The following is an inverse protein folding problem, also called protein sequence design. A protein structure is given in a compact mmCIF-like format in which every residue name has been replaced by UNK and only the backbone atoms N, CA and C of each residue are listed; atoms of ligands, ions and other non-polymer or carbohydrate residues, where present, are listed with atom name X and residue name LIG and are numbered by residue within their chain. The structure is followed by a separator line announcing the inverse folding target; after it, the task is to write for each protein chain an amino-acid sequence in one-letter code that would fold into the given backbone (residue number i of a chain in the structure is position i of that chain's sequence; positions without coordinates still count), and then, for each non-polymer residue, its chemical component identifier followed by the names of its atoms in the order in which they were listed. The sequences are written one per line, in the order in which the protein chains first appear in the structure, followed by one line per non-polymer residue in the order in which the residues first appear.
data_IF_866844590299
#
_entry.id   IF_866844590299
#
_cell.length_a   1.000
_cell.length_b   1.000
_cell.length_c   1.000
_cell.angle_alpha   90.00
_cell.angle_beta   90.00
_cell.angle_gamma   90.00
#
_symmetry.space_group_name_H-M   'P 1'
#
loop_
_entity.id
_entity.type
_entity.pdbx_description
1 polymer ?
#
# COMPACT_ATOMS: atom_id res chain seq x y z
N UNK A 1 -13.06 -2.24 -42.99
CA UNK A 1 -13.60 -3.42 -43.42
C UNK A 1 -13.72 -4.43 -42.56
N UNK A 2 -13.81 -4.43 -41.65
CA UNK A 2 -13.57 -5.87 -40.95
C UNK A 2 -14.52 -7.06 -41.55
N UNK A 3 -13.68 -8.18 -41.51
CA UNK A 3 -13.95 -9.58 -41.76
C UNK A 3 -14.91 -9.98 -41.88
N UNK A 4 -16.34 -10.27 -42.09
CA UNK A 4 -16.93 -10.93 -41.79
C UNK A 4 -17.08 -12.24 -40.94
N UNK A 5 -16.08 -12.99 -41.62
CA UNK A 5 -15.83 -14.47 -40.50
C UNK A 5 -15.30 -14.06 -38.93
N UNK A 6 -14.81 -12.98 -38.61
CA UNK A 6 -14.92 -12.22 -37.05
C UNK A 6 -15.73 -12.44 -36.45
N UNK A 7 -16.67 -11.30 -36.69
CA UNK A 7 -18.17 -11.57 -36.70
C UNK A 7 -18.96 -12.69 -36.34
N UNK A 8 -18.79 -13.83 -37.19
CA UNK A 8 -19.53 -15.44 -37.12
C UNK A 8 -18.64 -16.17 -36.05
N UNK A 9 -17.66 -16.06 -36.23
CA UNK A 9 -16.44 -16.51 -34.43
C UNK A 9 -17.29 -15.78 -33.24
N UNK A 10 -17.26 -14.46 -33.11
CA UNK A 10 -17.85 -14.07 -32.25
C UNK A 10 -19.26 -14.36 -31.81
N UNK A 11 -19.93 -14.84 -32.63
CA UNK A 11 -21.57 -15.18 -32.57
C UNK A 11 -21.78 -16.41 -31.78
N UNK A 12 -20.95 -17.57 -32.37
CA UNK A 12 -20.63 -18.83 -31.83
C UNK A 12 -20.58 -19.29 -30.50
N UNK A 13 -20.21 -18.36 -29.57
CA UNK A 13 -19.83 -18.82 -28.34
C UNK A 13 -21.11 -18.43 -27.63
N UNK A 14 -21.81 -19.74 -27.48
CA UNK A 14 -23.30 -19.56 -26.91
C UNK A 14 -22.74 -19.38 -25.22
N UNK A 15 -23.50 -18.59 -24.89
CA UNK A 15 -23.41 -18.07 -23.34
C UNK A 15 -23.37 -19.58 -22.36
N UNK A 16 -22.32 -20.05 -21.95
CA UNK A 16 -22.48 -21.02 -21.15
C UNK A 16 -23.03 -20.54 -20.03
N UNK A 17 -24.13 -21.02 -19.47
CA UNK A 17 -24.74 -20.07 -18.17
C UNK A 17 -23.49 -20.09 -17.09
N UNK A 18 -23.43 -18.43 -16.90
CA UNK A 18 -22.19 -18.46 -15.85
C UNK A 18 -22.22 -18.81 -14.38
N UNK A 19 -23.13 -19.83 -14.45
CA UNK A 19 -23.18 -20.29 -13.18
C UNK A 19 -22.68 -22.06 -12.74
N UNK A 20 -22.20 -22.29 -13.63
CA UNK A 20 -21.94 -23.89 -14.38
C UNK A 20 -20.62 -24.01 -13.27
N UNK A 21 -20.81 -23.94 -11.98
CA UNK A 21 -19.67 -24.38 -11.49
C UNK A 21 -19.14 -25.68 -11.14
N UNK A 22 -19.79 -26.84 -11.72
CA UNK A 22 -19.84 -27.92 -11.68
C UNK A 22 -18.49 -28.55 -11.63
N UNK A 23 -17.74 -27.98 -12.63
CA UNK A 23 -16.00 -28.01 -13.11
C UNK A 23 -14.98 -27.31 -12.39
N UNK A 24 -15.77 -26.41 -11.25
CA UNK A 24 -14.41 -25.73 -10.80
C UNK A 24 -14.17 -26.78 -9.73
N UNK A 25 -12.78 -26.84 -9.64
CA UNK A 25 -11.22 -27.48 -8.69
C UNK A 25 -10.67 -26.73 -8.31
N UNK A 26 -10.10 -26.77 -7.01
CA UNK A 26 -9.24 -26.54 -5.66
C UNK A 26 -8.10 -26.87 -6.99
N UNK A 27 -6.82 -25.50 -7.10
CA UNK A 27 -5.46 -25.76 -7.48
C UNK A 27 -4.81 -26.37 -6.24
N UNK A 28 -3.85 -27.35 -6.58
CA UNK A 28 -3.34 -28.32 -6.00
C UNK A 28 -1.39 -27.76 -5.88
N UNK A 29 -1.58 -26.43 -6.40
CA UNK A 29 -0.19 -26.08 -6.48
C UNK A 29 0.17 -25.07 -5.45
N UNK A 30 1.17 -24.10 -4.92
CA UNK A 30 1.49 -23.43 -3.57
C UNK A 30 0.56 -22.40 -3.25
N UNK A 31 -0.09 -21.99 -2.23
CA UNK A 31 -1.05 -20.94 -1.88
C UNK A 31 -0.54 -19.68 -2.42
N UNK A 32 1.17 -19.30 -2.44
CA UNK A 32 1.74 -17.93 -2.35
C UNK A 32 1.51 -18.25 -3.81
N UNK A 33 1.74 -19.30 -4.71
CA UNK A 33 2.29 -18.66 -5.91
C UNK A 33 0.17 -18.44 -6.67
N UNK A 34 -0.56 -18.90 -5.92
CA UNK A 34 -1.85 -18.83 -6.57
C UNK A 34 -2.51 -17.85 -7.77
N UNK A 35 -2.11 -16.47 -7.02
CA UNK A 35 -2.46 -15.36 -7.78
C UNK A 35 -1.70 -14.74 -8.78
N UNK A 36 -0.30 -15.41 -8.57
CA UNK A 36 0.65 -14.95 -10.05
C UNK A 36 -0.33 -16.15 -10.76
N UNK A 37 -0.66 -17.64 -11.02
CA UNK A 37 -0.99 -18.33 -12.24
C UNK A 37 -2.74 -18.25 -12.56
N UNK A 38 -3.13 -17.41 -11.33
CA UNK A 38 -4.45 -17.16 -11.65
C UNK A 38 -4.79 -15.56 -12.81
N UNK A 39 -3.95 -14.82 -12.65
CA UNK A 39 -3.54 -13.48 -13.48
C UNK A 39 -3.30 -13.78 -14.52
N UNK A 40 -1.87 -14.74 -14.49
CA UNK A 40 -1.51 -15.92 -16.42
C UNK A 40 -2.39 -16.47 -17.38
N UNK A 41 -3.35 -17.12 -16.48
CA UNK A 41 -4.17 -17.68 -16.91
C UNK A 41 -5.57 -16.79 -17.80
N UNK A 42 -5.36 -15.78 -16.69
CA UNK A 42 -6.97 -14.83 -16.76
C UNK A 42 -6.50 -14.04 -17.84
N UNK A 43 -4.80 -13.71 -18.12
CA UNK A 43 -4.52 -12.51 -18.91
C UNK A 43 -4.69 -13.06 -20.72
N UNK A 44 -4.20 -14.50 -20.27
CA UNK A 44 -4.08 -15.18 -21.55
C UNK A 44 -5.35 -15.48 -22.26
N UNK A 45 -7.10 -16.19 -21.16
CA UNK A 45 -7.43 -16.62 -21.81
C UNK A 45 -8.66 -15.53 -22.05
N UNK A 46 -8.45 -14.33 -21.59
CA UNK A 46 -8.92 -12.77 -21.83
C UNK A 46 -8.45 -11.76 -22.85
N UNK A 47 -7.35 -12.47 -23.47
CA UNK A 47 -6.28 -11.75 -24.49
C UNK A 47 -6.20 -10.05 -23.70
N UNK A 48 -6.35 -10.10 -21.95
CA UNK A 48 -5.73 -8.93 -21.39
C UNK A 48 -4.59 -8.66 -20.67
N UNK A 49 -3.81 -7.23 -21.35
CA UNK A 49 -2.56 -6.75 -20.29
C UNK A 49 -3.38 -6.24 -19.26
N UNK A 50 -2.83 -7.02 -18.14
CA UNK A 50 -3.06 -6.95 -17.02
C UNK A 50 -1.65 -5.68 -16.13
N UNK A 51 -2.51 -5.29 -14.96
CA UNK A 51 -1.38 -3.60 -14.24
C UNK A 51 -1.22 -4.76 -13.41
N UNK A 52 0.15 -4.35 -12.90
CA UNK A 52 1.54 -5.09 -12.19
C UNK A 52 0.94 -5.58 -10.71
N UNK A 53 -0.27 -4.70 -10.23
CA UNK A 53 -0.78 -4.94 -9.03
C UNK A 53 -2.02 -5.68 -8.93
N UNK A 54 -2.37 -6.00 -10.12
CA UNK A 54 -3.68 -6.83 -10.44
C UNK A 54 -3.64 -7.99 -9.11
N UNK A 55 -5.09 -8.27 -8.84
CA UNK A 55 -5.53 -9.43 -7.80
C UNK A 55 -6.63 -9.96 -8.41
N UNK A 56 -6.97 -11.37 -8.22
CA UNK A 56 -7.97 -12.12 -8.29
C UNK A 56 -8.95 -12.79 -7.38
N UNK A 57 -10.03 -12.29 -7.23
CA UNK A 57 -10.91 -12.86 -5.87
C UNK A 57 -12.07 -13.85 -7.02
N UNK A 58 -12.67 -14.96 -6.00
CA UNK A 58 -13.55 -16.14 -7.13
C UNK A 58 -14.59 -16.03 -5.89
N UNK A 59 -15.62 -15.98 -7.48
CA UNK A 59 -17.07 -15.56 -7.15
C UNK A 59 -17.94 -17.38 -7.46
N UNK A 60 -17.12 -18.44 -7.71
CA UNK A 60 -17.20 -19.27 -7.01
C UNK A 60 -17.40 -20.32 -5.68
N UNK A 61 -16.72 -19.49 -4.59
CA UNK A 61 -16.67 -19.88 -3.03
C UNK A 61 -15.82 -21.42 -3.20
N UNK A 62 -15.30 -21.77 -4.14
CA UNK A 62 -13.82 -22.56 -4.50
C UNK A 62 -12.68 -21.95 -4.30
N UNK A 63 -11.98 -22.05 -2.67
CA UNK A 63 -10.48 -21.71 -2.39
C UNK A 63 -9.63 -22.10 -3.86
N UNK A 64 -8.46 -20.93 -4.10
CA UNK A 64 -7.62 -21.06 -5.40
C UNK A 64 -8.05 -21.61 -6.46
N UNK A 65 -9.52 -21.50 -6.90
CA UNK A 65 -10.28 -21.95 -8.53
C UNK A 65 -9.19 -21.15 -9.67
N UNK A 66 -8.78 -21.88 -10.76
CA UNK A 66 -8.25 -21.03 -11.60
C UNK A 66 -9.02 -21.14 -13.01
N UNK A 67 -10.41 -21.22 -12.72
CA UNK A 67 -11.05 -21.17 -13.96
C UNK A 67 -11.57 -19.59 -14.55
N UNK A 68 -11.10 -19.31 -15.22
CA UNK A 68 -11.02 -17.75 -16.13
C UNK A 68 -12.49 -16.99 -15.42
N UNK A 69 -13.61 -18.01 -15.85
CA UNK A 69 -15.03 -17.48 -15.53
C UNK A 69 -15.38 -17.66 -14.14
N UNK A 70 -14.66 -17.91 -13.12
CA UNK A 70 -14.77 -17.85 -11.50
C UNK A 70 -13.67 -16.58 -11.59
N UNK A 71 -13.09 -16.04 -11.87
CA UNK A 71 -12.53 -14.66 -11.44
C UNK A 71 -12.67 -13.65 -11.72
N UNK A 72 -12.47 -12.66 -10.68
CA UNK A 72 -12.73 -11.05 -10.83
C UNK A 72 -11.20 -10.57 -10.60
N UNK A 73 -10.65 -10.12 -11.82
CA UNK A 73 -9.70 -9.27 -11.66
C UNK A 73 -9.54 -7.98 -11.05
N UNK A 74 -9.20 -7.47 -10.23
CA UNK A 74 -9.33 -5.99 -9.50
C UNK A 74 -8.02 -5.77 -10.15
N UNK A 75 -8.18 -4.67 -9.70
CA UNK A 75 -6.59 -3.66 -9.65
C UNK A 75 -6.53 -2.68 -8.50
N UNK A 76 -6.03 -3.03 -7.35
CA UNK A 76 -6.10 -2.35 -5.98
C UNK A 76 -5.41 -0.81 -6.61
N UNK A 77 -6.45 0.46 -6.44
CA UNK A 77 -6.04 1.60 -6.17
C UNK A 77 -5.36 2.81 -5.50
N UNK A 78 -5.58 2.08 -4.01
CA UNK A 78 -5.57 2.44 -3.08
C UNK A 78 -5.15 1.37 -1.90
N UNK A 79 -4.03 0.99 -1.16
CA UNK A 79 -4.18 0.55 -0.19
C UNK A 79 -4.96 0.69 1.41
N UNK A 80 -5.49 -0.13 1.68
CA UNK A 80 -6.47 -0.31 3.11
C UNK A 80 -5.78 0.69 4.17
N UNK A 81 -4.61 1.85 4.17
CA UNK A 81 -4.25 2.43 5.78
C UNK A 81 -5.58 3.14 6.10
N UNK A 82 -5.32 3.22 7.07
CA UNK A 82 -6.33 4.25 8.32
C UNK A 82 -6.20 5.54 7.37
N UNK A 83 -7.64 5.95 7.18
CA UNK A 83 -7.79 7.30 6.34
C UNK A 83 -7.39 7.88 7.39
N UNK A 84 -6.88 9.50 6.43
CA UNK A 84 -6.33 11.21 7.16
C UNK A 84 -5.28 10.77 8.02
N UNK A 85 -4.20 9.29 8.36
CA UNK A 85 -3.17 8.82 9.01
C UNK A 85 -2.04 8.98 7.77
N UNK A 86 -0.71 9.61 7.91
CA UNK A 86 0.00 10.02 6.85
C UNK A 86 0.84 8.73 7.80
N UNK A 87 1.51 7.65 6.23
CA UNK A 87 1.99 6.47 6.41
C UNK A 87 3.60 6.51 7.29
N UNK A 88 3.83 7.77 6.61
CA UNK A 88 5.28 7.78 6.89
C UNK A 88 5.87 8.21 8.86
N UNK A 89 5.04 9.46 9.01
CA UNK A 89 5.12 9.96 10.16
C UNK A 89 3.90 9.82 10.89
N UNK A 90 3.03 9.59 10.96
CA UNK A 90 1.78 8.97 11.82
C UNK A 90 0.82 10.33 12.04
N UNK A 91 1.43 11.48 11.62
CA UNK A 91 0.37 12.73 11.47
C UNK A 91 -0.94 12.79 10.90
N UNK A 92 -2.02 13.54 11.22
CA UNK A 92 -2.98 13.25 9.94
C UNK A 92 -2.61 14.39 8.77
N UNK A 93 -2.93 13.48 7.78
CA UNK A 93 -2.81 14.10 6.46
C UNK A 93 -4.37 13.58 5.62
N UNK A 94 -4.39 15.29 4.78
CA UNK A 94 -5.58 14.13 3.75
C UNK A 94 -4.85 14.41 2.63
N UNK A 95 -3.34 14.57 2.10
CA UNK A 95 -2.54 14.23 1.14
C UNK A 95 -2.82 12.94 0.70
N UNK A 96 -2.30 12.50 -0.84
CA UNK A 96 -2.24 11.26 -1.24
C UNK A 96 -1.00 11.27 -1.83
N UNK A 97 -0.06 10.01 -1.11
CA UNK A 97 1.31 10.05 -2.17
C UNK A 97 0.85 8.77 -2.86
N UNK A 98 1.97 8.73 -4.22
CA UNK A 98 1.23 7.56 -5.12
C UNK A 98 3.19 6.86 -5.13
N UNK A 99 3.05 5.61 -5.28
CA UNK A 99 4.04 4.78 -4.37
C UNK A 99 5.44 4.88 -5.70
N UNK A 100 4.84 5.27 -7.16
CA UNK A 100 5.65 5.47 -7.97
C UNK A 100 5.69 6.89 -8.68
N UNK A 101 6.51 7.44 -8.67
CA UNK A 101 6.49 9.13 -8.91
C UNK A 101 6.09 9.15 -11.09
N UNK A 102 5.69 10.54 -11.05
CA UNK A 102 4.74 10.79 -12.25
C UNK A 102 5.75 10.58 -13.56
N UNK A 103 7.29 11.00 -13.68
CA UNK A 103 8.42 10.58 -14.50
C UNK A 103 8.72 8.81 -14.66
N UNK A 104 8.28 8.25 -13.56
CA UNK A 104 8.47 6.74 -13.95
C UNK A 104 6.93 6.05 -14.48
N UNK A 105 6.33 6.74 -14.58
CA UNK A 105 5.14 6.02 -14.80
C UNK A 105 4.45 6.73 -16.04
N UNK A 106 4.48 7.81 -16.00
CA UNK A 106 3.81 8.71 -17.30
C UNK A 106 2.85 9.16 -17.14
N UNK A 107 2.07 10.07 -17.81
CA UNK A 107 0.44 10.36 -17.57
C UNK A 107 -0.97 9.28 -17.06
N UNK A 108 -0.76 8.28 -18.33
CA UNK A 108 -1.71 7.47 -18.65
C UNK A 108 -1.40 6.24 -17.81
N UNK A 109 -0.56 6.05 -17.32
CA UNK A 109 -0.22 4.83 -16.34
C UNK A 109 -0.37 5.30 -14.78
N UNK A 110 -0.49 6.69 -15.09
CA UNK A 110 -0.42 7.48 -13.03
C UNK A 110 -1.87 6.86 -13.13
N UNK A 111 -2.77 6.91 -13.16
CA UNK A 111 -4.42 5.82 -12.76
C UNK A 111 -4.37 4.91 -12.01
N UNK A 112 -3.36 4.12 -12.19
CA UNK A 112 -3.44 2.76 -11.73
C UNK A 112 -2.01 2.65 -10.62
N UNK A 113 -1.34 3.67 -10.50
CA UNK A 113 0.03 3.79 -9.46
C UNK A 113 -0.77 3.56 -8.15
N UNK A 114 -0.24 2.50 -6.94
CA UNK A 114 -0.94 2.36 -6.10
C UNK A 114 -0.48 3.75 -5.30
N UNK A 115 -1.63 4.42 -4.27
CA UNK A 115 -1.75 5.51 -3.42
C UNK A 115 -1.97 5.00 -2.07
N UNK A 116 -1.17 5.79 -1.60
CA UNK A 116 -1.47 5.50 0.33
C UNK A 116 -1.64 6.89 0.89
N UNK A 117 -1.80 7.18 2.26
CA UNK A 117 -2.49 8.41 2.82
C UNK A 117 -1.01 9.30 3.39
N UNK A 118 -0.95 10.32 2.55
CA UNK A 118 0.37 10.74 3.46
C UNK A 118 0.22 12.61 3.75
N UNK A 119 0.85 12.97 4.56
CA UNK A 119 0.22 14.83 4.90
C UNK A 119 1.28 15.21 3.47
N UNK A 120 0.97 16.58 3.93
CA UNK A 120 1.77 17.41 2.51
C UNK A 120 3.65 17.16 2.88
N UNK A 121 4.27 17.77 4.16
CA UNK A 121 5.49 17.84 3.80
C UNK A 121 6.26 16.18 3.84
N UNK A 122 5.58 14.69 4.43
CA UNK A 122 6.23 13.82 4.22
C UNK A 122 6.14 13.68 2.23
N UNK A 123 5.02 14.11 1.46
CA UNK A 123 5.04 13.60 0.22
C UNK A 123 6.40 14.37 -0.26
N UNK A 124 6.26 15.90 0.23
CA UNK A 124 7.17 17.05 -0.72
C UNK A 124 8.52 16.28 -0.14
N UNK A 125 8.76 16.06 0.54
CA UNK A 125 10.40 14.97 1.29
C UNK A 125 10.74 13.88 -0.18
N UNK A 126 9.75 13.02 -0.11
CA UNK A 126 9.52 11.75 -0.58
C UNK A 126 10.02 12.18 -2.50
N UNK A 127 9.08 13.00 -2.69
CA UNK A 127 8.89 13.69 -4.49
C UNK A 127 9.02 12.90 -5.26
N UNK A 128 10.07 12.89 -5.91
CA UNK A 128 10.20 11.80 -7.21
C UNK A 128 11.16 10.60 -6.76
N UNK A 129 11.13 9.95 -5.51
CA UNK A 129 11.85 8.61 -5.14
C UNK A 129 11.11 7.94 -5.92
N UNK A 130 11.89 6.90 -6.63
CA UNK A 130 11.99 5.91 -7.53
C UNK A 130 11.00 4.78 -7.32
N UNK A 131 11.25 4.26 -5.82
CA UNK A 131 11.28 2.97 -5.16
C UNK A 131 10.09 2.91 -4.64
N UNK A 132 9.08 2.29 -5.28
CA UNK A 132 7.52 1.74 -4.41
C UNK A 132 7.65 1.37 -3.19
N UNK A 133 8.45 0.94 -2.07
CA UNK A 133 8.82 0.52 -1.34
C UNK A 133 8.50 1.55 -0.35
N UNK A 134 7.20 1.11 1.06
CA UNK A 134 6.80 1.92 1.50
C UNK A 134 7.79 2.14 2.91
N UNK A 135 8.24 1.19 3.52
CA UNK A 135 9.48 1.05 4.42
C UNK A 135 10.38 2.42 3.92
N UNK A 136 11.40 2.17 2.48
CA UNK A 136 12.36 2.77 2.34
C UNK A 136 11.58 4.25 2.12
N UNK A 137 10.46 4.52 1.68
CA UNK A 137 10.06 5.64 1.44
C UNK A 137 9.79 6.51 2.86
N UNK A 138 9.28 5.74 3.72
CA UNK A 138 9.53 5.87 5.56
C UNK A 138 10.60 6.37 5.62
N UNK A 139 11.47 5.61 5.57
CA UNK A 139 12.62 5.79 6.50
C UNK A 139 13.27 7.24 5.57
N UNK A 140 13.49 7.55 3.89
CA UNK A 140 13.47 8.94 3.49
C UNK A 140 12.58 9.72 4.13
N UNK A 141 11.34 10.02 4.00
CA UNK A 141 11.02 10.48 4.93
C UNK A 141 11.26 11.15 6.20
N UNK A 142 11.54 10.52 7.13
CA UNK A 142 11.77 10.39 8.40
C UNK A 142 13.85 11.19 8.55
N UNK A 143 14.42 10.42 7.67
CA UNK A 143 15.65 11.41 7.01
C UNK A 143 15.14 12.90 7.11
N UNK A 144 14.55 13.27 6.74
CA UNK A 144 14.32 14.73 6.01
C UNK A 144 14.02 15.11 6.93
N UNK A 145 12.88 14.44 7.74
CA UNK A 145 12.72 15.43 8.48
C UNK A 145 13.46 15.45 9.75
N UNK A 146 14.09 14.82 10.48
CA UNK A 146 15.05 14.90 11.25
C UNK A 146 15.84 15.50 10.76
N UNK A 147 16.90 15.63 9.34
CA UNK A 147 17.45 16.85 9.15
C UNK A 147 17.11 18.34 9.34
N UNK A 148 15.56 18.54 8.82
CA UNK A 148 15.19 19.66 8.80
C UNK A 148 14.68 20.32 10.21
N UNK A 149 14.73 19.63 10.79
CA UNK A 149 14.24 19.71 12.26
C UNK A 149 15.80 19.52 13.22
N UNK A 150 16.47 19.09 12.92
CA UNK A 150 18.14 19.18 13.40
C UNK A 150 18.39 19.90 15.30
N UNK A 151 18.17 21.23 14.79
CA UNK A 151 18.34 21.99 15.28
C UNK A 151 17.11 22.05 16.91
N UNK A 152 16.07 21.54 16.72
CA UNK A 152 15.00 20.99 17.36
C UNK A 152 15.31 19.98 18.76
N UNK A 153 15.46 18.92 17.90
CA UNK A 153 16.33 17.72 18.53
C UNK A 153 17.18 17.51 19.22
N UNK A 154 18.16 18.65 18.90
CA UNK A 154 19.75 18.69 19.55
C UNK A 154 19.87 19.94 20.55
N UNK A 155 18.57 20.88 20.83
CA UNK A 155 18.04 21.65 21.52
C UNK A 155 17.77 20.65 23.09
N UNK A 156 18.40 20.82 24.35
CA UNK A 156 17.89 20.59 25.34
C UNK A 156 16.81 21.04 25.69
N UNK A 157 15.55 20.26 26.15
CA UNK A 157 14.19 20.50 26.81
C UNK A 157 14.20 21.34 28.11
N UNK A 158 13.59 22.48 27.93
CA UNK A 158 13.47 23.25 29.20
C UNK A 158 12.77 22.38 30.29
N UNK A 159 12.89 22.37 31.50
CA UNK A 159 12.19 21.87 32.52
C UNK A 159 11.29 22.92 33.24
N UNK A 160 10.41 22.52 34.15
CA UNK A 160 9.32 23.83 34.22
C UNK A 160 10.06 25.02 35.28
N UNK A 161 10.70 24.29 36.07
CA UNK A 161 11.72 25.34 36.86
C UNK A 161 12.48 26.28 35.77
N UNK A 162 13.41 25.75 34.53
CA UNK A 162 13.99 26.35 33.93
C UNK A 162 13.34 27.47 33.14
N UNK A 163 11.81 26.99 32.75
CA UNK A 163 10.76 28.03 32.61
C UNK A 163 10.23 28.84 33.16
N UNK A 164 10.36 28.59 34.34
CA UNK A 164 9.97 29.44 35.94
C UNK A 164 10.87 30.94 36.16
N UNK A 165 11.91 30.68 35.73
CA UNK A 165 13.34 31.72 35.89
C UNK A 165 13.18 32.57 34.32
N UNK A 166 12.27 32.60 33.11
CA UNK A 166 12.19 33.29 31.78
C UNK A 166 11.29 34.39 32.23
N UNK A 167 11.84 35.15 31.79
CA UNK A 167 10.39 36.30 31.55
C UNK A 167 9.66 35.80 30.16
N UNK A 168 8.32 36.67 30.59
CA UNK A 168 7.12 36.18 30.05
C UNK A 168 7.23 35.71 28.19
N UNK A 169 7.86 36.64 27.77
CA UNK A 169 8.19 36.33 26.37
C UNK A 169 8.67 35.49 25.88
N UNK A 170 9.98 34.84 26.81
CA UNK A 170 11.07 33.85 26.32
C UNK A 170 10.21 32.93 26.82
N UNK A 171 9.68 32.94 27.70
CA UNK A 171 9.01 31.34 28.35
C UNK A 171 7.84 30.88 27.67
N UNK A 172 7.22 31.80 26.46
CA UNK A 172 5.82 31.43 25.77
C UNK A 172 7.06 30.93 24.53
N UNK A 173 8.02 31.40 23.87
CA UNK A 173 8.90 30.73 22.95
C UNK A 173 9.51 29.45 23.07
N UNK A 174 10.34 29.77 24.48
CA UNK A 174 10.46 28.36 25.22
C UNK A 174 9.55 27.03 25.40
N UNK A 175 8.30 27.32 25.62
CA UNK A 175 7.29 26.36 25.64
C UNK A 175 6.78 26.15 24.42
N UNK A 176 6.60 26.87 23.36
CA UNK A 176 6.51 26.41 21.24
C UNK A 176 7.38 25.23 21.08
N UNK A 177 8.66 25.64 21.41
CA UNK A 177 9.96 24.86 20.86
C UNK A 177 9.92 24.01 21.60
N UNK A 178 9.66 23.68 23.12
CA UNK A 178 9.31 22.28 23.41
C UNK A 178 8.49 21.15 23.11
N UNK A 179 7.09 21.78 22.22
CA UNK A 179 6.23 21.34 21.73
C UNK A 179 6.28 21.00 20.31
N UNK A 180 7.07 21.93 19.81
CA UNK A 180 7.37 21.21 18.87
C UNK A 180 8.50 20.67 18.44
N UNK A 181 9.70 20.17 19.37
CA UNK A 181 10.84 19.68 19.51
C UNK A 181 10.09 17.73 19.86
N UNK A 182 9.00 17.83 20.85
CA UNK A 182 8.44 16.84 21.35
C UNK A 182 7.39 16.45 20.08
N UNK A 183 6.53 17.05 19.02
CA UNK A 183 6.22 16.87 18.42
C UNK A 183 6.76 16.12 16.72
N UNK A 184 7.79 16.19 16.60
CA UNK A 184 8.93 16.16 15.83
C UNK A 184 9.33 14.51 16.47
N UNK A 185 9.59 14.42 17.55
CA UNK A 185 10.07 13.49 18.21
C UNK A 185 8.54 12.44 17.93
N UNK A 186 7.96 12.75 18.12
CA UNK A 186 6.36 11.89 17.77
C UNK A 186 6.83 11.47 16.63
N UNK A 187 6.47 12.09 15.46
CA UNK A 187 7.07 11.99 14.49
C UNK A 187 8.14 11.06 13.80
N UNK A 188 8.91 10.72 14.21
CA UNK A 188 10.11 10.27 14.43
C UNK A 188 10.15 8.54 15.21
N UNK A 189 9.04 8.64 15.98
CA UNK A 189 8.88 7.69 17.24
C UNK A 189 7.76 6.25 15.69
N UNK A 190 7.79 6.26 14.94
CA UNK A 190 6.83 5.14 14.31
C UNK A 190 6.83 3.65 15.08
N UNK A 191 6.32 2.95 14.89
CA UNK A 191 6.10 1.86 15.89
C UNK A 191 6.54 0.97 15.06
N UNK A 192 7.69 -0.32 16.03
CA UNK A 192 8.06 -1.10 15.66
C UNK A 192 7.42 -2.23 15.49
N UNK A 193 6.13 -2.32 14.79
CA UNK A 193 5.11 -3.20 14.15
C UNK A 193 5.69 -3.47 12.49
N UNK A 194 6.31 -4.55 12.13
CA UNK A 194 6.64 -5.32 11.17
C UNK A 194 5.17 -5.81 10.59
N UNK A 195 4.54 -5.97 10.97
CA UNK A 195 3.19 -6.53 10.49
C UNK A 195 2.14 -5.50 10.06
N UNK A 196 2.23 -4.09 10.28
CA UNK A 196 1.69 -2.96 10.23
C UNK A 196 1.22 -2.62 8.65
N UNK A 197 2.35 -2.59 7.59
CA UNK A 197 2.06 -2.11 6.30
C UNK A 197 1.25 -3.85 5.31
N UNK A 198 1.79 -4.71 6.05
CA UNK A 198 1.43 -6.27 5.65
C UNK A 198 -0.03 -6.27 5.80
N UNK A 199 -0.54 -6.16 7.10
CA UNK A 199 -1.96 -6.03 7.18
C UNK A 199 -2.87 -4.88 6.27
N UNK A 200 -2.26 -3.89 5.92
CA UNK A 200 -2.64 -2.93 4.94
C UNK A 200 -3.09 -3.08 3.58
N UNK A 201 -1.80 -4.19 3.30
CA UNK A 201 -1.71 -4.85 2.05
C UNK A 201 -2.93 -6.25 2.16
N UNK A 202 -2.81 -6.67 2.79
CA UNK A 202 -3.72 -8.07 2.95
C UNK A 202 -5.31 -7.80 2.63
N UNK A 203 -5.65 -6.48 3.53
CA UNK A 203 -7.35 -6.07 2.94
C UNK A 203 -7.19 -5.57 1.86
N UNK A 204 -6.13 -4.92 1.41
CA UNK A 204 -6.25 -4.56 -0.03
C UNK A 204 -6.02 -5.66 -1.15
N UNK A 205 -5.95 -7.06 -1.12
CA UNK A 205 -5.84 -8.08 -1.61
C UNK A 205 -4.78 -8.29 -1.80
N UNK A 206 -3.78 -7.85 -1.63
CA UNK A 206 -2.26 -7.84 -1.99
C UNK A 206 -1.63 -8.80 -1.29
N UNK A 207 -1.98 -10.29 -1.73
CA UNK A 207 -1.03 -10.96 -0.70
C UNK A 207 0.43 -11.32 -0.56
N UNK A 208 1.04 -11.07 -1.50
CA UNK A 208 2.49 -11.01 -1.82
C UNK A 208 3.02 -9.44 -1.68
N UNK A 209 2.97 -8.54 -0.69
CA UNK A 209 3.46 -7.32 -1.09
C UNK A 209 4.91 -7.24 -1.70
N UNK A 210 5.62 -8.22 -0.74
CA UNK A 210 7.11 -8.28 -0.93
C UNK A 210 7.67 -8.53 -1.90
N UNK A 211 7.23 -9.73 -2.59
CA UNK A 211 7.39 -9.89 -4.17
C UNK A 211 6.97 -9.16 -4.98
N UNK A 212 6.54 -8.41 -4.67
CA UNK A 212 5.94 -6.80 -5.26
C UNK A 212 6.72 -5.73 -5.26
N UNK A 213 7.70 -5.71 -4.42
CA UNK A 213 9.00 -4.58 -3.91
C UNK A 213 8.22 -3.51 -3.48
N UNK A 214 6.73 -3.94 -2.74
CA UNK A 214 6.30 -2.70 -1.70
C UNK A 214 5.77 -2.66 -0.65
N UNK A 215 7.15 -3.67 0.24
CA UNK A 215 7.74 -3.71 1.66
C UNK A 215 8.46 -5.20 1.39
N UNK A 216 9.45 -5.61 3.18
CA UNK A 216 10.05 -6.53 3.24
C UNK A 216 9.86 -8.10 3.30
N UNK A 217 10.39 -8.67 3.21
CA UNK A 217 10.02 -10.21 2.98
C UNK A 217 10.19 -10.48 5.02
N UNK A 218 10.90 -9.77 5.47
CA UNK A 218 10.92 -10.35 6.95
C UNK A 218 9.39 -9.92 7.66
N UNK A 219 8.71 -9.20 7.11
CA UNK A 219 6.66 -9.37 7.25
C UNK A 219 6.02 -9.92 7.40
N UNK A 220 6.65 -10.84 6.31
CA UNK A 220 5.72 -12.65 5.95
C UNK A 220 6.03 -13.53 6.60
N UNK A 221 7.38 -13.38 7.49
CA UNK A 221 7.68 -14.74 8.54
C UNK A 221 6.77 -14.41 9.96
N UNK A 222 6.25 -13.33 9.85
CA UNK A 222 5.26 -13.39 11.18
C UNK A 222 4.00 -13.38 10.61
N UNK A 223 3.45 -13.76 9.60
CA UNK A 223 2.43 -14.01 8.88
C UNK A 223 1.72 -15.37 9.06
N UNK A 224 2.52 -16.60 9.30
CA UNK A 224 2.33 -18.04 8.95
C UNK A 224 0.85 -18.24 10.00
N UNK A 225 0.68 -17.13 10.85
CA UNK A 225 -1.20 -17.13 11.53
C UNK A 225 -1.81 -16.30 10.62
N UNK A 226 -2.84 -16.58 10.35
CA UNK A 226 -3.83 -15.99 9.78
C UNK A 226 -4.98 -14.77 11.34
N UNK A 227 -4.68 -13.76 10.96
CA UNK A 227 -4.78 -12.95 11.92
C UNK A 227 -6.71 -13.32 12.35
N UNK A 228 -7.32 -13.30 11.79
CA UNK A 228 -8.77 -14.41 12.01
C UNK A 228 -8.83 -15.05 13.02
N UNK A 229 -7.88 -15.70 13.56
CA UNK A 229 -7.49 -16.92 14.48
C UNK A 229 -7.29 -16.14 15.95
N UNK A 230 -7.15 -14.74 15.89
CA UNK A 230 -6.62 -14.07 17.11
C UNK A 230 -7.74 -13.79 17.76
N UNK A 231 -8.69 -12.73 16.87
CA UNK A 231 -9.80 -12.21 17.02
C UNK A 231 -11.19 -13.24 17.23
N UNK A 232 -11.06 -14.49 17.27
CA UNK A 232 -12.31 -14.78 17.52
C UNK A 232 -11.90 -15.63 19.30
#
# INVERSE_FOLDING_TARGET
MMNSEARKRAAGIAASNPTDHSRARRWKGRPRDFQREALRLFALERERTLLPWSYVTLACGIEMCLRVECMTVHAPKRIDYPEFVCIYCGLPGDGKDHLLPKPNTGEALRKYVLVVPSCGECNGFINDFPDPHVGRRRILAQQKIAKKNRHLLERKEKSEAELNELGHELRSVAIKNNNKARGVRLRLAWPDDHAYDLRAFQHSGIENPAGLGLCDEVALAYSDRPYWEEVA
#
